data_IF_270866360045
#
_entry.id   IF_270866360045
#
_cell.length_a   1.000
_cell.length_b   1.000
_cell.length_c   1.000
_cell.angle_alpha   90.00
_cell.angle_beta   90.00
_cell.angle_gamma   90.00
#
_symmetry.space_group_name_H-M   'P 1'
#
loop_
_entity.id
_entity.type
_entity.pdbx_description
1 polymer ?
#
# COMPACT_ATOMS: atom_id res chain seq x y z
N UNK A 1 -10.24 -6.71 12.32
CA UNK A 1 -9.63 -7.00 10.81
C UNK A 1 -9.47 -5.27 10.37
N UNK A 2 -9.21 -5.57 9.21
CA UNK A 2 -9.18 -4.06 8.84
C UNK A 2 -10.23 -3.44 8.17
N UNK A 3 -10.72 -2.58 7.67
CA UNK A 3 -12.11 -1.86 7.25
C UNK A 3 -11.88 -2.87 5.47
N UNK A 4 -10.69 -2.62 5.04
CA UNK A 4 -10.60 -3.33 3.87
C UNK A 4 -9.61 -4.89 3.54
N UNK A 5 -9.91 -5.15 2.44
CA UNK A 5 -9.11 -6.41 1.99
C UNK A 5 -7.97 -6.02 1.00
N UNK A 6 -6.45 -6.87 1.41
CA UNK A 6 -5.41 -6.67 1.10
C UNK A 6 -5.26 -7.82 0.19
N UNK A 7 -6.06 -8.72 -0.41
CA UNK A 7 -5.77 -9.58 -0.80
C UNK A 7 -7.56 -10.18 -1.84
N UNK A 8 -7.50 -10.31 -3.34
CA UNK A 8 -8.90 -11.02 -3.76
C UNK A 8 -8.87 -12.69 -3.53
N UNK A 9 -7.68 -13.10 -2.93
CA UNK A 9 -7.74 -14.92 -2.74
C UNK A 9 -9.02 -15.13 -1.20
N UNK A 10 -9.59 -15.52 -1.97
CA UNK A 10 -10.71 -16.65 -1.09
C UNK A 10 -10.49 -16.94 0.61
N UNK A 11 -9.58 -17.08 0.82
CA UNK A 11 -8.42 -17.88 1.82
C UNK A 11 -7.97 -16.88 2.76
N UNK A 12 -7.99 -16.99 4.15
CA UNK A 12 -7.05 -16.75 4.80
C UNK A 12 -6.31 -17.49 6.00
N UNK A 13 -4.87 -17.72 6.03
CA UNK A 13 -4.12 -18.59 6.67
C UNK A 13 -3.94 -18.00 8.22
N UNK A 14 -4.88 -19.11 9.20
CA UNK A 14 -4.29 -18.55 10.63
C UNK A 14 -3.16 -19.34 11.09
N UNK A 15 -2.51 -18.96 11.90
CA UNK A 15 -1.76 -19.80 12.39
C UNK A 15 -2.03 -20.66 13.64
N UNK A 16 -1.83 -21.86 13.88
CA UNK A 16 -2.27 -22.69 14.87
C UNK A 16 -1.01 -23.02 15.55
N UNK A 17 -1.45 -23.70 16.89
CA UNK A 17 0.01 -24.45 17.84
C UNK A 17 1.12 -24.63 17.12
N UNK A 18 0.31 -26.08 16.70
CA UNK A 18 1.45 -26.64 15.49
C UNK A 18 2.09 -26.25 14.20
N UNK A 19 2.13 -24.60 13.73
CA UNK A 19 2.62 -23.73 12.65
C UNK A 19 3.70 -23.58 12.72
N UNK A 20 4.66 -24.59 12.01
CA UNK A 20 5.94 -24.05 11.60
C UNK A 20 6.48 -23.07 10.63
N UNK A 21 7.31 -22.11 10.72
CA UNK A 21 8.22 -21.00 10.31
C UNK A 21 9.89 -20.83 9.66
N UNK A 22 10.22 -21.90 8.94
CA UNK A 22 11.70 -21.35 8.65
C UNK A 22 11.68 -20.77 7.65
N UNK A 23 13.15 -19.78 8.05
CA UNK A 23 13.61 -19.41 6.63
C UNK A 23 14.42 -19.87 5.96
N UNK A 24 14.21 -19.99 4.82
CA UNK A 24 14.68 -20.43 3.70
C UNK A 24 15.99 -19.93 2.82
N UNK A 25 17.34 -20.19 2.82
CA UNK A 25 18.12 -19.46 2.30
C UNK A 25 18.76 -19.29 1.20
N UNK A 26 18.06 -20.23 -0.09
CA UNK A 26 18.15 -20.44 -1.15
C UNK A 26 17.07 -20.74 -1.66
N UNK A 27 16.16 -20.09 -1.86
CA UNK A 27 15.06 -19.62 -2.15
C UNK A 27 14.36 -18.35 -2.84
N UNK A 28 14.51 -17.80 -4.14
CA UNK A 28 13.94 -16.57 -4.53
C UNK A 28 11.87 -16.70 -4.62
N UNK A 29 11.64 -15.49 -4.41
CA UNK A 29 10.06 -15.37 -4.49
C UNK A 29 10.45 -14.91 -6.13
N UNK A 30 9.84 -15.27 -7.25
CA UNK A 30 10.03 -14.93 -8.15
C UNK A 30 8.93 -13.92 -8.86
N UNK A 31 8.27 -13.78 -8.07
CA UNK A 31 6.65 -13.14 -8.39
C UNK A 31 6.81 -11.59 -7.56
N UNK A 32 7.15 -10.85 -8.16
CA UNK A 32 6.85 -9.60 -7.71
C UNK A 32 5.61 -9.71 -6.53
N UNK A 33 5.99 -9.31 -5.21
CA UNK A 33 4.08 -9.19 -4.34
C UNK A 33 3.16 -8.34 -4.86
N UNK A 34 3.90 -7.41 -5.64
CA UNK A 34 2.64 -6.11 -5.63
C UNK A 34 1.89 -6.33 -7.09
N UNK A 35 1.01 -6.05 -6.89
CA UNK A 35 -0.22 -5.52 -8.22
C UNK A 35 -0.28 -4.17 -8.60
N UNK A 36 0.57 -3.47 -8.87
CA UNK A 36 0.55 -1.92 -9.32
C UNK A 36 -0.81 -1.61 -10.02
N UNK A 37 -1.05 -0.82 -9.59
CA UNK A 37 -2.59 0.12 -10.37
C UNK A 37 -2.01 1.72 -10.73
N UNK A 38 -2.98 1.56 -11.66
CA UNK A 38 -2.59 3.38 -12.51
C UNK A 38 -3.35 4.11 -11.39
N UNK A 39 -2.52 5.26 -11.01
CA UNK A 39 -2.75 6.03 -10.27
C UNK A 39 -4.22 6.79 -10.84
N UNK A 40 -4.00 7.08 -12.42
CA UNK A 40 -5.55 7.65 -12.73
C UNK A 40 -6.87 7.29 -12.40
N UNK A 41 -6.68 5.18 -12.09
CA UNK A 41 -7.70 4.59 -12.42
C UNK A 41 -7.93 4.75 -10.87
N UNK A 42 -7.53 4.78 -10.13
CA UNK A 42 -8.10 5.74 -8.70
C UNK A 42 -8.64 6.86 -8.29
N UNK A 43 -7.77 7.81 -8.92
CA UNK A 43 -8.38 9.36 -8.79
C UNK A 43 -9.24 9.22 -9.77
N UNK A 44 -9.72 8.44 -11.05
CA UNK A 44 -10.75 8.68 -11.58
C UNK A 44 -11.92 7.73 -11.18
N UNK A 45 -11.90 7.25 -9.81
CA UNK A 45 -13.04 6.59 -9.17
C UNK A 45 -13.36 5.16 -9.60
N UNK A 46 -12.11 4.72 -10.52
CA UNK A 46 -12.82 3.36 -11.24
C UNK A 46 -12.60 2.24 -10.71
N UNK A 47 -11.43 2.32 -9.44
CA UNK A 47 -11.20 1.26 -8.80
C UNK A 47 -12.04 0.36 -7.47
N UNK A 48 -12.16 -0.38 -7.25
CA UNK A 48 -12.82 -1.22 -6.08
C UNK A 48 -12.62 -1.06 -5.58
N UNK A 49 -13.25 -0.65 -4.05
CA UNK A 49 -12.94 0.28 -3.22
C UNK A 49 -13.01 -0.63 -2.21
N UNK A 50 -13.46 -1.71 -1.78
CA UNK A 50 -13.19 -3.07 -1.35
C UNK A 50 -11.86 -3.47 -0.91
N UNK A 51 -10.93 -3.08 -1.97
CA UNK A 51 -9.67 -4.06 -1.64
C UNK A 51 -8.53 -2.51 -1.61
N UNK A 52 -7.53 -2.94 -0.73
CA UNK A 52 -6.16 -1.99 -1.42
C UNK A 52 -5.54 -1.73 -2.49
N UNK A 53 -4.54 -0.80 -2.83
CA UNK A 53 -4.05 -0.82 -4.19
C UNK A 53 -3.31 -1.15 -3.97
N UNK A 54 -1.93 -1.21 -4.76
CA UNK A 54 -0.32 -0.90 -4.34
C UNK A 54 -0.30 -0.09 -5.96
N UNK A 55 0.23 1.07 -5.52
CA UNK A 55 0.80 2.57 -6.07
C UNK A 55 1.94 2.51 -6.57
N UNK A 56 2.70 2.87 -7.60
CA UNK A 56 4.20 3.52 -7.60
C UNK A 56 4.31 4.30 -8.72
N UNK A 57 4.80 5.55 -8.36
CA UNK A 57 5.47 6.42 -9.25
C UNK A 57 6.39 7.33 -8.64
N UNK A 58 6.45 8.52 -9.69
CA UNK A 58 7.61 9.67 -9.22
C UNK A 58 7.72 10.45 -7.89
N UNK A 59 8.11 10.39 -6.79
CA UNK A 59 7.97 11.43 -5.73
C UNK A 59 8.26 12.80 -6.22
N UNK A 60 7.58 13.30 -7.17
CA UNK A 60 7.43 15.02 -6.84
C UNK A 60 7.74 15.83 -5.95
N UNK A 61 6.82 15.84 -4.60
CA UNK A 61 6.68 16.68 -3.95
C UNK A 61 6.68 16.51 -2.25
N UNK A 62 7.06 16.78 -1.71
CA UNK A 62 6.56 16.61 -0.31
C UNK A 62 6.83 17.74 0.62
N UNK A 63 5.23 17.95 1.01
CA UNK A 63 4.71 18.57 2.20
C UNK A 63 5.48 19.27 3.39
N UNK A 64 4.69 19.94 4.18
CA UNK A 64 5.30 20.65 5.07
C UNK A 64 4.55 19.34 6.33
N UNK A 65 5.36 19.11 7.02
CA UNK A 65 5.24 17.74 8.22
C UNK A 65 4.15 18.70 9.27
N UNK A 66 2.91 18.13 9.56
CA UNK A 66 1.68 18.67 10.28
C UNK A 66 1.15 17.45 11.42
N UNK A 67 0.81 18.45 12.38
CA UNK A 67 0.27 17.66 13.70
C UNK A 67 -1.33 17.37 13.70
N UNK A 68 -1.96 16.38 13.73
CA UNK A 68 -3.49 16.97 13.74
C UNK A 68 -4.19 15.74 14.98
N UNK A 69 -5.06 16.19 15.66
CA UNK A 69 -5.71 16.07 17.38
C UNK A 69 -6.98 15.43 16.45
N UNK A 70 -6.86 14.17 16.78
CA UNK A 70 -8.13 13.56 16.60
C UNK A 70 -9.29 13.54 17.73
N UNK A 71 -10.52 12.99 17.42
CA UNK A 71 -11.57 13.46 18.08
C UNK A 71 -11.11 12.97 19.67
N UNK A 72 -10.48 11.75 19.45
CA UNK A 72 -10.01 10.99 20.86
C UNK A 72 -9.09 11.47 22.01
N UNK A 73 -8.57 13.33 21.02
CA UNK A 73 -7.27 13.46 22.40
C UNK A 73 -6.14 12.79 21.52
N UNK A 74 -5.92 12.19 20.72
CA UNK A 74 -4.64 11.75 20.23
C UNK A 74 -4.32 12.63 19.37
N UNK A 75 -2.41 12.95 19.14
CA UNK A 75 -2.29 13.30 18.06
C UNK A 75 -1.36 12.68 16.84
N UNK A 76 -1.49 12.71 15.41
CA UNK A 76 -1.18 12.00 14.33
C UNK A 76 -0.58 12.92 13.60
N UNK A 77 1.05 12.71 13.30
CA UNK A 77 1.69 13.13 12.42
C UNK A 77 0.94 13.22 11.26
N UNK A 78 1.36 14.24 9.96
CA UNK A 78 0.50 13.82 8.89
C UNK A 78 2.02 14.86 8.10
N UNK A 79 1.95 14.05 6.92
CA UNK A 79 2.86 14.26 5.48
C UNK A 79 2.21 13.96 4.37
N UNK A 80 2.45 15.36 3.70
CA UNK A 80 1.47 14.89 2.22
C UNK A 80 2.57 14.75 1.17
N UNK A 81 2.53 13.52 0.61
CA UNK A 81 3.31 13.68 -0.44
C UNK A 81 2.39 13.20 -2.09
N UNK A 82 3.85 14.07 -3.07
CA UNK A 82 2.95 14.26 -4.64
C UNK A 82 3.96 12.75 -5.01
N UNK A 83 2.80 12.40 -6.17
CA UNK A 83 3.56 10.93 -6.89
C UNK A 83 2.64 11.33 -8.67
N UNK A 84 3.71 11.34 -9.39
CA UNK A 84 3.91 11.57 -10.94
C UNK A 84 3.44 9.76 -11.33
N UNK A 85 2.61 9.28 -12.08
CA UNK A 85 2.32 8.46 -12.97
C UNK A 85 3.39 8.07 -13.56
N UNK A 86 4.33 9.11 -14.37
CA UNK A 86 5.05 8.32 -15.71
C UNK A 86 6.90 9.02 -15.57
N UNK A 87 6.98 9.97 -14.36
CA UNK A 87 8.00 10.42 -14.31
C UNK A 87 8.77 11.87 -15.15
N UNK A 88 9.45 12.37 -14.92
CA UNK A 88 10.54 13.39 -16.18
C UNK A 88 10.84 12.10 -17.38
N UNK A 89 10.20 12.40 -18.53
CA UNK A 89 11.54 11.92 -19.74
C UNK A 89 12.38 12.78 -19.46
N UNK A 90 13.55 12.11 -19.08
CA UNK A 90 14.91 12.81 -19.13
C UNK A 90 15.23 13.31 -20.64
N UNK A 91 14.72 14.67 -21.42
CA UNK A 91 15.33 15.57 -22.24
C UNK A 91 16.77 15.27 -22.14
#
# INVERSE_FOLDING_TARGET
GGAYRTTRHPYKLNFQFGSLVQRLTNFEINKSPFLFVPISEIVGGSYDTDYLCDVIGLLTGVGQEREITNQNGSTTKLNVIELEKDGYELI
#
